data_IF_695075917604
#
_entry.id   IF_695075917604
#
_cell.length_a   1.000
_cell.length_b   1.000
_cell.length_c   1.000
_cell.angle_alpha   90.00
_cell.angle_beta   90.00
_cell.angle_gamma   90.00
#
_symmetry.space_group_name_H-M   'P 1'
#
loop_
_entity.id
_entity.type
_entity.pdbx_description
1 polymer ?
#
# COMPACT_ATOMS: atom_id res chain seq x y z
N UNK A 1 -11.83 23.49 -17.43
CA UNK A 1 -11.74 23.15 -16.32
C UNK A 1 -10.14 23.17 -15.56
N UNK A 2 -9.85 23.92 -14.80
CA UNK A 2 -8.36 24.51 -14.16
C UNK A 2 -8.34 24.03 -12.97
N UNK A 3 -6.97 23.27 -12.58
CA UNK A 3 -6.98 23.26 -11.65
C UNK A 3 -6.36 24.30 -10.43
N UNK A 4 -7.38 25.08 -9.59
CA UNK A 4 -7.13 26.90 -8.97
C UNK A 4 -6.31 26.58 -7.86
N UNK A 5 -6.30 25.23 -6.95
CA UNK A 5 -5.62 25.03 -6.00
C UNK A 5 -5.55 24.38 -5.17
N UNK A 6 -4.39 23.68 -4.77
CA UNK A 6 -4.27 22.46 -4.25
C UNK A 6 -4.10 22.85 -2.59
N UNK A 7 -4.42 21.82 -1.73
CA UNK A 7 -4.29 22.00 -0.05
C UNK A 7 -3.80 20.54 0.21
N UNK A 8 -2.67 20.44 0.94
CA UNK A 8 -1.79 19.62 1.65
C UNK A 8 -2.30 19.43 3.29
N UNK A 9 -3.22 18.25 3.61
CA UNK A 9 -4.08 18.26 5.03
C UNK A 9 -3.34 17.24 5.36
N UNK A 10 -2.29 17.06 6.93
CA UNK A 10 -2.48 16.58 7.56
C UNK A 10 -3.39 16.27 8.50
N UNK A 11 -4.00 15.19 8.56
CA UNK A 11 -4.74 14.40 9.88
C UNK A 11 -4.13 13.69 10.27
N UNK A 12 -4.01 14.30 11.74
CA UNK A 12 -4.52 12.94 13.48
C UNK A 12 -4.99 12.60 13.74
N UNK A 13 -5.03 11.02 13.75
CA UNK A 13 -6.33 10.36 14.01
C UNK A 13 -5.96 9.92 15.66
N UNK A 14 -6.38 9.66 16.86
CA UNK A 14 -6.09 9.16 18.25
C UNK A 14 -6.05 7.36 17.66
N UNK A 15 -5.00 7.45 18.31
CA UNK A 15 -5.70 5.26 17.89
C UNK A 15 -6.14 5.10 19.07
N UNK A 16 -7.65 5.40 19.13
CA UNK A 16 -8.74 5.01 20.48
C UNK A 16 -9.19 3.50 19.68
N UNK A 17 -9.21 2.85 18.75
CA UNK A 17 -9.68 2.50 18.39
C UNK A 17 -8.67 1.07 17.97
N UNK A 18 -8.05 0.76 19.12
CA UNK A 18 -6.59 -0.21 19.08
C UNK A 18 -7.62 -1.60 18.94
N UNK A 19 -7.30 -2.46 18.52
CA UNK A 19 -8.05 -3.71 18.54
C UNK A 19 -7.13 -4.14 19.96
N UNK A 20 -8.46 -4.53 20.49
CA UNK A 20 -7.74 -5.29 22.05
C UNK A 20 -6.97 -5.80 22.34
N UNK A 21 -6.17 -6.50 21.39
CA UNK A 21 -5.20 -7.29 21.56
C UNK A 21 -3.82 -6.75 20.60
N UNK A 22 -2.60 -6.36 21.46
CA UNK A 22 -1.34 -7.07 21.03
C UNK A 22 -0.76 -6.02 20.31
N UNK A 23 -1.06 -4.77 19.25
CA UNK A 23 -0.04 -3.99 18.80
C UNK A 23 0.53 -2.88 19.29
N UNK A 24 1.80 -3.25 19.99
CA UNK A 24 2.46 -2.26 20.35
C UNK A 24 2.62 -0.89 19.83
N UNK A 25 2.74 -1.63 18.44
CA UNK A 25 3.41 -0.98 17.33
C UNK A 25 2.79 0.30 16.71
N UNK A 26 1.02 0.21 17.77
CA UNK A 26 0.10 0.73 17.21
C UNK A 26 -0.03 2.24 18.61
N UNK A 27 0.65 2.44 19.34
CA UNK A 27 0.78 3.09 20.79
C UNK A 27 1.10 4.57 19.83
N UNK A 28 0.59 5.81 19.27
CA UNK A 28 0.53 7.27 18.58
C UNK A 28 -0.67 7.61 18.59
N UNK A 29 -0.37 9.06 17.77
CA UNK A 29 -0.92 9.41 16.71
C UNK A 29 -0.80 8.84 15.42
N UNK A 30 -1.94 8.51 14.95
CA UNK A 30 -1.19 7.94 13.17
C UNK A 30 -1.98 9.51 12.33
N UNK A 31 -0.66 9.70 11.43
CA UNK A 31 -1.30 10.93 10.24
C UNK A 31 -1.54 10.28 9.00
N UNK A 32 -2.39 11.17 8.90
CA UNK A 32 -2.66 10.66 7.33
C UNK A 32 -2.43 12.15 6.64
N UNK A 33 -1.85 11.65 4.94
CA UNK A 33 -1.95 13.00 4.42
C UNK A 33 -2.97 13.15 3.79
N UNK A 34 -4.25 13.80 3.39
CA UNK A 34 -4.77 14.13 2.40
C UNK A 34 -4.61 15.50 1.40
N UNK A 35 -5.17 14.88 0.22
CA UNK A 35 -5.12 15.93 -0.71
C UNK A 35 -6.55 16.41 -1.41
N UNK A 36 -6.54 17.82 -1.44
CA UNK A 36 -7.60 18.31 -1.96
C UNK A 36 -7.22 19.32 -3.08
N UNK A 37 -8.32 19.19 -4.22
CA UNK A 37 -7.98 19.72 -5.32
C UNK A 37 -9.03 20.18 -5.65
N UNK A 38 -8.72 21.75 -5.67
CA UNK A 38 -9.96 22.58 -6.47
C UNK A 38 -10.32 23.07 -7.76
N UNK A 39 -10.84 23.04 -8.54
CA UNK A 39 -10.92 23.73 -9.78
C UNK A 39 -11.56 24.88 -9.39
N UNK A 40 -11.32 25.87 -10.97
CA UNK A 40 -11.77 26.82 -11.21
C UNK A 40 -13.56 26.98 -11.41
N UNK A 41 -14.01 26.06 -11.99
CA UNK A 41 -15.46 25.62 -11.73
C UNK A 41 -15.98 25.49 -10.76
N UNK A 42 -15.20 25.31 -9.15
CA UNK A 42 -15.72 24.50 -7.63
C UNK A 42 -15.62 23.18 -7.46
N UNK A 43 -15.39 22.32 -8.81
CA UNK A 43 -15.47 21.16 -8.69
C UNK A 43 -14.38 21.16 -7.59
N UNK A 44 -14.69 20.00 -6.49
CA UNK A 44 -13.59 19.47 -5.47
C UNK A 44 -13.00 17.79 -5.87
N UNK A 45 -11.89 17.44 -5.95
CA UNK A 45 -11.31 15.75 -6.01
C UNK A 45 -10.30 16.00 -4.41
N UNK A 46 -10.72 14.41 -4.19
CA UNK A 46 -10.18 14.27 -3.38
C UNK A 46 -8.87 13.04 -3.24
N UNK A 47 -7.99 12.97 -2.24
CA UNK A 47 -7.23 11.46 -2.60
C UNK A 47 -6.60 11.72 -1.11
N UNK A 48 -6.76 10.30 -0.23
CA UNK A 48 -5.61 10.04 0.35
C UNK A 48 -4.07 9.65 -0.05
N UNK A 49 -3.21 9.89 0.60
CA UNK A 49 -1.92 9.47 0.03
C UNK A 49 -1.33 9.29 1.00
N UNK A 50 -0.98 7.59 0.47
CA UNK A 50 0.20 6.74 1.04
C UNK A 50 1.43 7.12 1.32
N UNK A 51 2.04 7.73 2.15
CA UNK A 51 3.33 8.45 2.21
C UNK A 51 4.00 8.61 3.68
N UNK A 52 5.18 9.26 3.86
CA UNK A 52 5.90 10.15 5.43
C UNK A 52 4.72 11.53 5.35
N UNK A 53 3.56 11.52 5.92
CA UNK A 53 2.45 12.91 5.85
C UNK A 53 2.75 14.37 5.78
N UNK A 54 3.83 14.54 6.68
CA UNK A 54 4.70 15.51 6.59
C UNK A 54 5.77 15.93 5.81
N UNK A 55 6.33 15.08 5.64
CA UNK A 55 7.21 14.94 3.84
C UNK A 55 6.26 15.06 2.95
N UNK A 56 5.31 14.73 2.76
CA UNK A 56 4.41 14.73 1.59
C UNK A 56 4.28 16.18 1.20
N UNK A 57 3.33 16.37 2.62
CA UNK A 57 2.71 17.70 2.78
C UNK A 57 3.66 18.83 2.01
N UNK A 58 4.66 18.74 2.90
CA UNK A 58 5.81 19.80 2.49
C UNK A 58 6.60 19.86 1.40
N UNK A 59 6.61 18.63 0.31
CA UNK A 59 6.84 18.44 -0.88
C UNK A 59 5.72 19.36 -2.14
N UNK A 60 4.33 19.34 -1.67
CA UNK A 60 3.04 19.75 -2.15
C UNK A 60 3.62 21.33 -2.00
N UNK A 61 3.32 22.04 -0.60
CA UNK A 61 3.55 23.22 -0.24
C UNK A 61 5.23 23.85 -0.01
N UNK A 62 6.09 23.45 -0.87
CA UNK A 62 7.54 23.81 -1.61
C UNK A 62 7.32 24.94 -2.17
N UNK A 63 7.59 26.33 -2.09
CA UNK A 63 7.42 27.39 -2.99
C UNK A 63 8.32 27.12 -4.12
N UNK A 64 7.52 27.97 -5.57
CA UNK A 64 8.11 27.71 -6.71
C UNK A 64 9.73 28.38 -6.50
N UNK A 65 10.69 27.63 -7.61
CA UNK A 65 12.10 27.97 -7.08
C UNK A 65 12.56 28.76 -8.46
N UNK A 66 11.62 29.08 -9.43
CA UNK A 66 12.07 29.25 -10.45
C UNK A 66 12.46 28.37 -11.80
N UNK A 67 13.02 27.37 -11.16
CA UNK A 67 13.33 26.59 -12.03
C UNK A 67 12.59 25.44 -11.65
N UNK A 68 11.75 24.63 -12.73
CA UNK A 68 10.94 24.12 -12.44
C UNK A 68 11.14 22.75 -12.33
N UNK A 69 11.95 21.93 -12.35
CA UNK A 69 12.85 21.09 -11.58
C UNK A 69 13.00 21.18 -9.93
N UNK A 70 12.99 21.93 -9.33
CA UNK A 70 12.65 22.06 -8.09
C UNK A 70 11.56 22.85 -7.45
N UNK A 71 10.88 23.09 -8.00
CA UNK A 71 9.58 23.87 -7.30
C UNK A 71 9.07 22.88 -6.77
N UNK A 72 7.90 22.97 -5.75
CA UNK A 72 6.71 22.41 -5.16
C UNK A 72 5.97 21.94 -6.08
N UNK A 73 5.40 20.69 -5.34
CA UNK A 73 4.86 19.74 -6.61
C UNK A 73 3.28 20.53 -7.00
N UNK A 74 2.60 21.44 -5.71
CA UNK A 74 1.43 22.19 -6.07
C UNK A 74 1.83 23.45 -6.96
N UNK A 75 3.29 23.73 -7.22
CA UNK A 75 3.45 24.83 -8.28
C UNK A 75 3.35 24.42 -9.93
N UNK A 76 3.35 22.64 -10.14
CA UNK A 76 3.49 22.12 -11.49
C UNK A 76 1.84 21.69 -11.80
N UNK A 77 0.82 21.60 -10.82
CA UNK A 77 -0.44 21.43 -11.04
C UNK A 77 -1.22 22.39 -11.47
N UNK A 78 -1.11 23.37 -10.48
CA UNK A 78 -1.76 24.89 -10.66
C UNK A 78 -1.80 25.32 -12.24
N UNK A 79 -3.21 25.55 -12.53
CA UNK A 79 -3.45 25.93 -14.12
C UNK A 79 -3.43 25.05 -15.15
N UNK A 80 -3.31 23.71 -14.32
CA UNK A 80 -3.78 22.36 -15.30
C UNK A 80 -4.67 21.93 -15.65
N UNK A 81 -5.09 21.53 -16.62
CA UNK A 81 -6.62 20.56 -17.50
C UNK A 81 -6.55 19.47 -15.92
N UNK A 82 -7.12 19.01 -15.09
CA UNK A 82 -7.27 17.69 -14.71
C UNK A 82 -7.68 16.86 -15.75
N UNK A 83 -8.68 16.95 -16.64
CA UNK A 83 -8.96 16.13 -17.69
C UNK A 83 -7.65 15.66 -18.37
N UNK A 84 -6.81 15.87 -18.47
CA UNK A 84 -5.16 15.82 -19.16
C UNK A 84 -4.14 15.20 -18.32
N UNK A 85 -4.54 14.16 -17.87
CA UNK A 85 -3.84 13.13 -16.75
C UNK A 85 -2.66 12.90 -17.10
N UNK A 86 -2.81 12.60 -18.35
CA UNK A 86 -1.51 11.46 -19.04
C UNK A 86 -0.30 12.77 -18.97
N UNK A 87 -0.69 14.10 -19.52
CA UNK A 87 0.45 15.33 -19.39
C UNK A 87 0.64 15.68 -18.04
N UNK A 88 -0.45 15.67 -17.26
CA UNK A 88 0.02 15.86 -15.87
C UNK A 88 1.07 15.41 -15.00
N UNK A 89 0.99 13.87 -14.93
CA UNK A 89 1.64 13.04 -14.65
C UNK A 89 2.89 13.21 -15.10
N UNK A 90 3.48 13.25 -16.72
CA UNK A 90 4.71 13.30 -17.35
C UNK A 90 5.10 14.92 -16.17
N UNK A 91 4.37 15.80 -16.67
CA UNK A 91 4.92 17.18 -16.32
C UNK A 91 5.67 16.83 -14.51
N UNK A 92 4.51 16.35 -14.05
CA UNK A 92 4.70 16.43 -12.07
C UNK A 92 6.31 15.64 -12.44
N UNK A 93 6.08 13.99 -12.99
CA UNK A 93 7.02 13.20 -12.77
C UNK A 93 8.64 13.68 -13.45
N UNK A 94 8.36 14.60 -14.55
CA UNK A 94 9.91 15.28 -14.96
C UNK A 94 9.98 16.66 -14.10
N UNK A 95 9.26 17.45 -13.85
CA UNK A 95 9.53 18.36 -12.76
C UNK A 95 9.77 18.08 -11.26
N UNK A 96 9.71 17.00 -11.11
CA UNK A 96 9.87 16.40 -9.64
C UNK A 96 11.64 15.32 -9.83
N UNK A 97 11.85 15.37 -10.45
CA UNK A 97 12.84 14.39 -11.29
C UNK A 97 14.18 14.71 -10.56
N UNK A 98 14.50 15.64 -9.63
CA UNK A 98 15.40 15.60 -8.43
C UNK A 98 15.16 15.37 -7.45
N UNK A 99 14.33 14.93 -6.87
CA UNK A 99 13.81 14.73 -5.61
C UNK A 99 12.54 13.56 -5.52
N UNK A 100 12.13 13.39 -6.99
CA UNK A 100 10.73 12.83 -7.02
C UNK A 100 10.69 11.44 -7.90
N UNK A 101 11.71 10.70 -8.44
CA UNK A 101 11.79 9.84 -9.11
C UNK A 101 11.37 8.40 -8.47
N UNK A 102 11.07 8.22 -7.05
CA UNK A 102 10.62 7.26 -6.23
C UNK A 102 10.36 7.84 -5.44
N UNK A 103 9.33 7.13 -4.02
CA UNK A 103 9.33 7.61 -3.18
C UNK A 103 8.01 8.84 -2.86
N UNK A 104 8.39 9.46 -1.84
CA UNK A 104 7.39 10.48 -1.12
C UNK A 104 6.71 11.64 -2.69
N UNK A 105 7.80 12.15 -3.45
CA UNK A 105 6.97 13.10 -4.35
C UNK A 105 5.93 12.26 -5.64
N UNK A 106 6.62 10.52 -5.78
CA UNK A 106 5.93 9.74 -6.76
C UNK A 106 4.18 9.34 -6.10
N UNK A 107 4.16 8.95 -4.61
CA UNK A 107 2.92 9.09 -3.86
C UNK A 107 2.25 10.16 -3.79
N UNK A 108 3.02 11.50 -3.93
CA UNK A 108 2.05 12.86 -3.48
C UNK A 108 1.51 12.82 -5.22
N UNK A 109 2.05 12.66 -6.40
CA UNK A 109 1.63 12.48 -8.03
C UNK A 109 0.85 11.39 -7.91
N UNK A 110 0.65 10.36 -7.35
CA UNK A 110 -0.18 9.71 -7.23
C UNK A 110 -1.62 9.85 -6.56
N UNK A 111 -1.47 10.56 -5.96
CA UNK A 111 -2.45 11.30 -5.09
C UNK A 111 -3.20 12.56 -5.95
N UNK A 112 -2.58 13.19 -6.73
CA UNK A 112 -3.02 14.57 -7.55
C UNK A 112 -3.37 13.23 -9.08
N UNK A 113 -2.90 12.11 -9.36
CA UNK A 113 -3.90 11.16 -10.35
C UNK A 113 -5.49 11.18 -10.05
N UNK A 114 -4.80 10.55 -8.68
CA UNK A 114 -6.64 9.94 -7.65
C UNK A 114 -7.57 11.39 -7.56
N UNK A 115 -7.55 12.53 -6.84
CA UNK A 115 -8.28 13.42 -6.87
C UNK A 115 -8.29 13.73 -8.72
N UNK A 116 -7.62 13.72 -9.46
CA UNK A 116 -8.31 14.62 -11.00
C UNK A 116 -9.45 13.18 -11.55
N UNK A 117 -9.20 12.15 -11.15
CA UNK A 117 -10.27 10.86 -11.44
C UNK A 117 -11.28 10.87 -10.32
N UNK A 118 -11.23 12.06 -9.65
CA UNK A 118 -12.54 11.95 -8.63
C UNK A 118 -12.83 13.28 -9.19
N UNK A 119 -12.01 14.48 -9.55
CA UNK A 119 -13.25 15.71 -10.49
C UNK A 119 -13.49 15.63 -11.88
N UNK A 120 -13.11 13.92 -12.25
CA UNK A 120 -13.62 14.14 -13.84
C UNK A 120 -14.85 12.94 -13.40
N UNK A 121 -14.93 12.07 -12.45
CA UNK A 121 -16.24 11.09 -12.24
C UNK A 121 -17.60 12.26 -11.38
N UNK A 122 -16.71 13.01 -10.77
CA UNK A 122 -17.86 14.47 -10.32
C UNK A 122 -18.67 15.27 -11.51
N UNK A 123 -17.65 15.49 -12.51
CA UNK A 123 -18.46 16.72 -13.80
C UNK A 123 -18.49 15.70 -14.83
N UNK A 124 -18.68 14.50 -14.93
CA UNK A 124 -19.36 13.85 -15.76
C UNK A 124 -20.55 13.15 -15.07
N UNK A 125 -20.39 13.12 -13.73
CA UNK A 125 -21.82 12.15 -13.32
C UNK A 125 -21.37 10.86 -13.24
N UNK A 126 -20.27 10.48 -12.90
CA UNK A 126 -20.06 8.86 -13.23
C UNK A 126 -19.09 8.58 -12.11
N UNK A 127 -19.07 7.45 -11.71
CA UNK A 127 -18.02 6.81 -10.96
C UNK A 127 -16.67 6.63 -11.74
N UNK A 128 -15.63 6.30 -10.78
CA UNK A 128 -14.23 5.98 -11.63
C UNK A 128 -14.01 5.38 -11.86
N UNK A 129 -14.91 3.90 -11.71
CA UNK A 129 -14.71 2.58 -12.47
C UNK A 129 -15.23 2.65 -14.06
N UNK A 130 -15.89 3.52 -14.11
CA UNK A 130 -16.67 3.41 -15.80
C UNK A 130 -15.63 4.60 -16.29
N UNK A 131 -15.21 5.36 -15.71
CA UNK A 131 -14.16 5.99 -16.36
C UNK A 131 -13.00 5.15 -16.69
N UNK A 132 -12.23 3.81 -15.91
CA UNK A 132 -11.54 3.08 -15.97
C UNK A 132 -11.72 2.00 -16.65
N UNK A 133 -12.56 1.97 -17.71
CA UNK A 133 -13.21 0.96 -18.54
C UNK A 133 -14.29 0.22 -18.22
N UNK A 134 -14.81 0.83 -17.01
CA UNK A 134 -16.25 -0.15 -16.67
C UNK A 134 -16.31 -1.55 -15.39
N UNK A 135 -17.25 -1.70 -15.43
CA UNK A 135 -17.63 -2.97 -14.08
C UNK A 135 -17.18 -4.33 -14.95
N UNK A 136 -16.15 -5.06 -14.36
CA UNK A 136 -16.01 -6.71 -15.39
C UNK A 136 -17.20 -7.27 -13.85
N UNK A 137 -17.40 -7.00 -12.76
CA UNK A 137 -17.79 -7.45 -11.93
C UNK A 137 -18.46 -6.90 -10.54
N UNK A 138 -19.31 -7.48 -10.07
CA UNK A 138 -20.05 -6.12 -8.78
C UNK A 138 -19.43 -6.56 -7.82
N UNK A 139 -18.50 -7.73 -7.29
CA UNK A 139 -18.18 -7.79 -6.12
C UNK A 139 -16.74 -8.45 -6.40
N UNK A 140 -15.57 -8.23 -4.90
CA UNK A 140 -14.68 -8.42 -5.04
C UNK A 140 -14.90 -9.77 -3.89
N UNK A 141 -13.79 -10.96 -3.79
CA UNK A 141 -13.40 -11.48 -2.34
C UNK A 141 -12.63 -10.53 -2.00
N UNK A 142 -12.44 -10.33 -0.44
CA UNK A 142 -12.29 -9.96 0.42
C UNK A 142 -11.35 -10.66 0.94
N UNK A 143 -9.86 -10.29 1.92
CA UNK A 143 -9.41 -10.90 3.15
C UNK A 143 -9.12 -10.06 4.17
N UNK A 144 -9.25 -10.59 5.39
CA UNK A 144 -8.48 -9.86 6.34
C UNK A 144 -7.46 -9.62 6.42
N UNK A 145 -6.63 -8.04 6.42
CA UNK A 145 -5.47 -8.07 6.32
C UNK A 145 -5.20 -7.46 8.03
N UNK A 146 -4.18 -7.99 8.41
CA UNK A 146 -3.67 -7.53 9.77
C UNK A 146 -2.24 -8.03 10.33
N UNK A 147 -1.45 -7.82 11.80
CA UNK A 147 0.12 -8.45 12.00
C UNK A 147 -0.14 -9.61 12.28
N UNK A 148 0.97 -9.99 12.09
CA UNK A 148 1.41 -11.05 12.98
C UNK A 148 1.64 -10.99 14.33
N UNK A 149 0.48 -12.14 15.55
CA UNK A 149 0.43 -12.06 16.76
C UNK A 149 1.82 -12.72 17.28
N UNK A 150 2.18 -11.87 18.87
CA UNK A 150 3.32 -12.60 19.10
C UNK A 150 3.48 -14.03 19.74
N UNK A 151 2.70 -14.35 19.53
CA UNK A 151 2.91 -15.80 19.82
C UNK A 151 1.60 -16.82 19.46
N UNK A 152 1.56 -17.97 19.68
CA UNK A 152 0.21 -18.93 18.71
C UNK A 152 -0.86 -18.78 19.34
N UNK A 153 -0.98 -19.02 20.58
CA UNK A 153 -2.48 -18.39 20.93
C UNK A 153 -3.21 -17.86 20.44
N UNK A 154 -2.43 -16.26 20.44
CA UNK A 154 -2.72 -15.11 19.87
C UNK A 154 -3.25 -15.05 18.52
N UNK A 155 -2.60 -15.86 17.98
CA UNK A 155 -2.46 -15.94 16.38
C UNK A 155 -4.10 -16.82 16.00
N UNK A 156 -4.27 -18.11 16.78
CA UNK A 156 -5.76 -18.77 16.58
C UNK A 156 -6.75 -17.27 17.35
N UNK A 157 -7.01 -17.05 18.16
CA UNK A 157 -7.32 -16.01 18.31
C UNK A 157 -8.14 -15.29 17.45
N UNK A 158 -6.49 -14.57 16.99
CA UNK A 158 -7.11 -13.84 15.49
C UNK A 158 -7.65 -14.35 14.50
N UNK A 159 -7.59 -15.99 14.13
CA UNK A 159 -8.50 -16.60 13.16
C UNK A 159 -9.46 -16.81 13.69
N UNK A 160 -10.07 -17.40 14.82
CA UNK A 160 -11.29 -17.17 15.33
C UNK A 160 -12.40 -16.34 15.31
N UNK A 161 -11.82 -15.28 15.49
CA UNK A 161 -12.32 -13.47 14.88
C UNK A 161 -12.40 -13.07 13.70
N UNK A 162 -11.59 -13.20 12.73
CA UNK A 162 -12.19 -13.11 11.57
C UNK A 162 -12.53 -13.75 10.62
N UNK A 163 -13.11 -15.56 10.97
CA UNK A 163 -13.55 -16.63 10.44
C UNK A 163 -14.90 -15.82 11.17
N UNK A 164 -15.29 -15.42 12.10
CA UNK A 164 -16.43 -15.26 12.92
C UNK A 164 -17.01 -14.07 12.08
N UNK A 165 -16.25 -13.08 11.25
CA UNK A 165 -16.99 -12.12 10.42
C UNK A 165 -17.03 -12.55 8.94
N UNK A 166 -17.01 -13.90 8.72
CA UNK A 166 -17.26 -14.32 7.62
C UNK A 166 -16.05 -14.33 6.18
N UNK A 167 -14.85 -14.07 7.15
CA UNK A 167 -13.82 -13.88 5.96
C UNK A 167 -13.33 -15.56 5.58
N UNK A 168 -13.33 -15.72 4.78
CA UNK A 168 -12.67 -17.00 3.88
C UNK A 168 -11.11 -17.18 3.71
N UNK A 169 -10.30 -15.95 3.77
CA UNK A 169 -9.11 -15.73 3.73
C UNK A 169 -8.34 -15.11 4.17
N UNK A 170 -7.47 -14.39 4.93
CA UNK A 170 -6.37 -14.15 5.87
C UNK A 170 -5.27 -13.94 5.60
N UNK A 171 -4.81 -12.11 5.04
CA UNK A 171 -3.29 -12.13 5.72
C UNK A 171 -2.82 -11.88 6.89
N UNK A 172 -1.72 -12.08 7.36
CA UNK A 172 -0.89 -11.75 8.34
C UNK A 172 0.35 -11.56 8.18
N UNK A 173 0.67 -10.24 7.93
CA UNK A 173 2.12 -9.35 7.67
C UNK A 173 2.76 -8.68 8.84
N UNK A 174 4.15 -8.20 8.71
CA UNK A 174 4.48 -7.68 9.51
C UNK A 174 4.93 -7.66 11.22
N UNK A 175 4.50 -6.99 12.14
CA UNK A 175 4.85 -7.41 13.10
C UNK A 175 5.92 -7.76 13.79
N UNK A 176 5.68 -9.25 14.27
CA UNK A 176 6.89 -9.73 15.12
C UNK A 176 7.83 -11.21 13.98
N UNK A 177 6.72 -11.06 12.72
CA UNK A 177 7.29 -11.95 11.59
C UNK A 177 8.95 -11.24 11.08
N UNK A 178 9.75 -12.25 11.16
CA UNK A 178 10.61 -11.92 10.80
C UNK A 178 12.08 -12.14 11.65
N UNK A 179 11.57 -11.89 13.01
CA UNK A 179 12.71 -11.79 14.14
C UNK A 179 13.07 -12.95 14.60
N UNK A 180 12.51 -14.37 14.73
CA UNK A 180 12.66 -15.59 14.88
C UNK A 180 12.12 -16.82 14.10
N UNK A 181 12.89 -17.35 12.91
CA UNK A 181 12.02 -17.78 11.92
C UNK A 181 11.81 -19.91 12.59
N UNK A 182 11.82 -19.84 13.81
CA UNK A 182 11.22 -20.71 14.75
C UNK A 182 10.12 -20.92 15.09
N UNK A 183 10.00 -19.18 15.81
CA UNK A 183 8.54 -18.37 16.12
C UNK A 183 7.80 -17.99 14.51
N UNK A 184 8.38 -17.45 13.49
CA UNK A 184 7.68 -17.59 12.52
C UNK A 184 7.23 -18.60 11.75
N UNK A 185 7.52 -19.54 11.61
CA UNK A 185 7.04 -20.91 11.59
C UNK A 185 5.78 -21.74 12.35
N UNK A 186 6.36 -21.32 13.64
CA UNK A 186 4.88 -21.92 14.40
C UNK A 186 3.89 -20.99 14.81
N UNK A 187 3.73 -19.44 14.69
CA UNK A 187 2.98 -18.88 14.23
C UNK A 187 2.26 -19.03 13.07
N UNK A 188 2.44 -19.15 11.53
CA UNK A 188 1.74 -19.57 10.41
C UNK A 188 1.46 -21.14 10.42
N UNK A 189 1.70 -21.85 11.36
CA UNK A 189 1.61 -23.47 11.94
C UNK A 189 0.29 -23.16 12.61
N UNK A 190 0.01 -22.38 13.94
CA UNK A 190 -0.67 -22.12 14.49
C UNK A 190 -2.29 -21.47 14.11
N UNK A 191 -1.95 -20.64 12.83
CA UNK A 191 -3.05 -19.96 12.24
C UNK A 191 -3.72 -21.06 11.14
N UNK A 192 -3.10 -22.20 10.39
CA UNK A 192 -2.86 -23.04 10.02
C UNK A 192 -4.43 -23.81 10.59
N UNK A 193 -4.08 -24.47 11.76
CA UNK A 193 -4.40 -25.43 12.52
C UNK A 193 -6.14 -24.71 12.69
N UNK A 194 -5.69 -23.14 12.81
CA UNK A 194 -7.15 -22.64 13.47
C UNK A 194 -8.02 -22.36 12.19
N UNK A 195 -7.62 -21.89 11.12
CA UNK A 195 -8.59 -21.41 9.98
C UNK A 195 -8.70 -23.11 9.21
N UNK A 196 -7.94 -23.91 9.17
CA UNK A 196 -8.43 -25.34 8.71
C UNK A 196 -8.31 -25.51 7.25
N UNK A 197 -8.12 -26.11 6.59
CA UNK A 197 -7.62 -26.30 4.73
C UNK A 197 -8.11 -25.32 3.92
N UNK A 198 -9.23 -25.10 4.29
CA UNK A 198 -10.70 -24.56 3.16
C UNK A 198 -10.64 -23.14 3.36
N UNK A 199 -9.52 -22.38 4.41
CA UNK A 199 -9.70 -20.88 4.74
C UNK A 199 -8.00 -20.60 3.66
N UNK A 200 -8.21 -19.62 2.53
CA UNK A 200 -6.74 -18.90 2.22
C UNK A 200 -6.27 -18.35 3.01
N UNK A 201 -4.51 -18.73 3.49
CA UNK A 201 -3.88 -18.22 4.74
C UNK A 201 -2.77 -17.28 3.84
N UNK A 202 -2.54 -16.03 4.02
CA UNK A 202 -1.50 -15.09 2.94
C UNK A 202 -0.46 -15.03 4.02
N UNK A 203 0.63 -14.76 3.56
CA UNK A 203 1.72 -14.29 4.32
C UNK A 203 2.44 -13.29 3.87
N UNK A 204 2.34 -12.02 4.29
CA UNK A 204 3.54 -10.88 3.83
C UNK A 204 4.68 -10.84 5.05
N UNK A 205 5.46 -10.97 4.27
CA UNK A 205 6.95 -10.97 5.29
C UNK A 205 7.63 -9.56 5.54
N UNK A 206 6.99 -8.57 4.64
CA UNK A 206 7.19 -7.51 5.04
C UNK A 206 8.99 -6.70 4.60
N UNK A 207 9.27 -7.40 3.56
CA UNK A 207 11.08 -6.97 2.92
C UNK A 207 11.83 -6.77 3.97
N UNK A 208 11.51 -7.25 5.48
CA UNK A 208 12.21 -7.08 6.56
C UNK A 208 13.37 -8.42 6.89
N UNK A 209 12.65 -9.91 6.04
CA UNK A 209 13.21 -11.04 7.00
C UNK A 209 14.40 -11.04 6.50
N UNK A 210 14.27 -11.40 4.72
CA UNK A 210 15.38 -12.09 4.33
C UNK A 210 16.15 -11.40 3.33
N UNK A 211 17.41 -11.47 3.92
CA UNK A 211 18.60 -10.96 3.33
C UNK A 211 19.08 -11.45 2.26
N UNK A 212 19.00 -12.50 1.44
CA UNK A 212 19.27 -13.42 0.51
C UNK A 212 18.33 -14.14 0.04
N UNK A 213 18.10 -14.02 -1.57
CA UNK A 213 17.87 -15.35 -1.90
C UNK A 213 17.49 -16.80 -1.58
N UNK A 214 18.31 -17.04 -0.87
CA UNK A 214 19.32 -18.26 -0.29
C UNK A 214 18.02 -18.79 0.86
N UNK A 215 17.69 -17.20 2.16
CA UNK A 215 17.25 -17.33 2.56
C UNK A 215 15.84 -17.43 2.52
N UNK A 216 15.18 -17.02 1.81
CA UNK A 216 13.90 -16.79 1.25
C UNK A 216 13.18 -17.72 0.66
N UNK A 217 14.03 -19.06 -0.45
CA UNK A 217 13.65 -20.18 -0.79
C UNK A 217 13.75 -21.08 0.50
N UNK A 218 14.80 -20.70 1.69
CA UNK A 218 14.42 -22.15 2.93
C UNK A 218 13.06 -21.48 3.68
N UNK A 219 12.78 -20.46 3.96
CA UNK A 219 11.57 -19.42 4.81
C UNK A 219 10.29 -20.16 3.74
N UNK A 220 10.16 -20.45 2.46
CA UNK A 220 8.94 -20.66 1.54
C UNK A 220 8.97 -22.63 1.82
N UNK A 221 10.18 -23.26 1.85
CA UNK A 221 10.21 -24.73 2.33
C UNK A 221 10.07 -24.99 3.83
N UNK A 222 9.86 -24.17 4.43
CA UNK A 222 9.57 -24.74 5.46
C UNK A 222 7.93 -24.01 6.18
N UNK A 223 7.75 -23.06 5.09
CA UNK A 223 5.89 -22.92 5.04
C UNK A 223 5.04 -23.79 3.84
N UNK A 224 6.02 -24.01 3.29
CA UNK A 224 5.07 -25.04 2.18
C UNK A 224 4.25 -26.50 3.01
N UNK A 225 4.53 -26.72 4.08
CA UNK A 225 3.61 -27.64 5.15
C UNK A 225 2.46 -26.87 5.23
N UNK A 226 2.42 -26.00 4.89
CA UNK A 226 1.14 -25.39 5.59
C UNK A 226 0.36 -24.34 4.53
N UNK A 227 0.25 -24.93 3.54
CA UNK A 227 -0.28 -24.74 2.02
C UNK A 227 -0.88 -23.10 2.13
N UNK A 228 0.11 -22.23 2.50
CA UNK A 228 -0.06 -20.50 2.13
C UNK A 228 -0.50 -20.25 0.92
N UNK A 229 -1.41 -19.60 0.88
CA UNK A 229 -1.58 -18.99 -0.92
C UNK A 229 -0.38 -18.07 -1.38
N UNK A 230 -0.10 -16.90 -0.73
CA UNK A 230 0.73 -16.24 -0.85
C UNK A 230 1.91 -16.27 -0.11
N UNK A 231 3.71 -16.03 -0.41
CA UNK A 231 4.39 -15.19 0.59
C UNK A 231 4.48 -14.12 -0.43
N UNK A 232 4.03 -12.97 0.22
CA UNK A 232 4.56 -11.76 0.10
C UNK A 232 5.85 -10.55 0.52
N UNK A 233 6.14 -10.18 -0.51
CA UNK A 233 7.47 -9.25 0.09
C UNK A 233 8.76 -9.53 0.89
N UNK A 234 8.84 -11.09 0.29
CA UNK A 234 10.16 -11.82 1.19
C UNK A 234 11.36 -11.56 0.99
N UNK A 235 11.52 -10.50 -0.01
CA UNK A 235 12.79 -9.45 0.08
C UNK A 235 13.15 -8.06 0.07
N UNK A 236 14.14 -7.60 -0.18
CA UNK A 236 14.32 -6.07 -0.57
C UNK A 236 13.21 -5.55 -2.14
N UNK A 237 12.71 -4.35 -2.12
CA UNK A 237 11.87 -4.17 -3.23
C UNK A 237 12.77 -4.49 -4.45
N UNK A 238 14.16 -3.66 -4.28
CA UNK A 238 15.23 -3.69 -5.60
C UNK A 238 15.87 -4.95 -5.76
N UNK A 239 15.41 -6.13 -5.11
CA UNK A 239 16.24 -7.28 -5.52
C UNK A 239 15.77 -8.27 -6.44
N UNK A 240 15.33 -7.94 -7.58
CA UNK A 240 14.56 -8.32 -8.87
C UNK A 240 15.04 -9.78 -9.27
N UNK A 241 16.67 -9.66 -9.27
CA UNK A 241 17.45 -11.31 -9.28
C UNK A 241 17.30 -12.30 -8.15
N UNK A 242 16.99 -11.48 -7.08
CA UNK A 242 16.54 -12.67 -5.71
C UNK A 242 15.14 -13.06 -5.89
N UNK A 243 13.94 -11.93 -6.45
CA UNK A 243 12.90 -12.65 -6.44
C UNK A 243 12.75 -13.72 -7.84
N UNK A 244 13.42 -13.07 -9.09
CA UNK A 244 13.78 -14.15 -9.78
C UNK A 244 14.38 -15.33 -9.81
N UNK A 245 15.45 -15.88 -8.64
CA UNK A 245 16.03 -16.67 -8.23
C UNK A 245 15.15 -18.01 -7.82
N UNK A 246 14.11 -17.06 -6.56
CA UNK A 246 13.29 -17.64 -5.64
C UNK A 246 12.23 -18.51 -6.42
N UNK A 247 12.02 -17.94 -7.56
CA UNK A 247 11.16 -18.22 -8.48
C UNK A 247 11.54 -19.60 -9.31
N UNK A 248 12.59 -19.28 -9.87
CA UNK A 248 13.47 -20.69 -10.42
C UNK A 248 13.62 -21.72 -9.75
N UNK A 249 13.42 -21.40 -8.10
CA UNK A 249 14.00 -22.61 -7.47
C UNK A 249 12.66 -23.31 -7.08
N UNK A 250 11.53 -23.20 -8.29
CA UNK A 250 10.45 -24.19 -8.48
C UNK A 250 9.74 -24.20 -7.04
N UNK A 251 9.29 -23.03 -5.96
CA UNK A 251 8.45 -22.57 -5.26
C UNK A 251 7.01 -23.42 -5.41
N UNK A 252 6.23 -24.19 -4.67
CA UNK A 252 4.44 -24.11 -4.89
C UNK A 252 3.77 -23.15 -5.12
N UNK A 253 4.10 -22.64 -3.95
CA UNK A 253 3.68 -21.16 -3.42
C UNK A 253 3.64 -19.89 -4.31
N UNK A 254 2.56 -19.19 -4.17
CA UNK A 254 2.64 -18.36 -5.13
C UNK A 254 3.05 -16.69 -4.43
N UNK A 255 3.78 -16.47 -5.28
CA UNK A 255 4.36 -15.24 -4.72
C UNK A 255 4.22 -13.98 -5.07
N UNK A 256 4.26 -12.93 -4.23
CA UNK A 256 3.43 -11.73 -4.23
C UNK A 256 4.37 -10.72 -3.65
N UNK A 257 4.47 -9.41 -4.41
CA UNK A 257 5.59 -8.07 -4.27
C UNK A 257 5.29 -7.19 -4.96
N UNK A 258 5.66 -5.92 -4.85
CA UNK A 258 5.41 -4.60 -5.35
C UNK A 258 4.67 -3.33 -4.78
N UNK A 259 4.28 -3.59 -3.47
CA UNK A 259 4.11 -2.39 -3.32
C UNK A 259 4.92 -1.40 -2.88
N UNK A 260 5.96 -1.47 -3.15
CA UNK A 260 6.77 -0.25 -3.09
C UNK A 260 7.10 0.27 -4.61
N UNK A 261 7.09 -0.33 -5.44
CA UNK A 261 6.98 0.00 -6.75
C UNK A 261 6.41 1.31 -7.33
N UNK A 262 6.84 2.12 -8.13
CA UNK A 262 6.21 3.53 -8.48
C UNK A 262 6.31 4.09 -9.83
N UNK A 263 6.62 2.85 -10.24
CA UNK A 263 6.65 2.78 -11.86
C UNK A 263 6.52 1.73 -12.75
N UNK A 264 5.91 1.68 -13.50
CA UNK A 264 5.94 0.58 -14.55
C UNK A 264 7.24 -0.12 -14.89
#
# INVERSE_FOLDING_TARGET
>A
MRIADVEAMVLESPYENRPPEGDEEAAGVKHLLLLKVTTDEGIVGWADVETAPHVGAAAVNAPASGVEAFDGLKALVVGEDPFDIERLWDKVYRGSIYYGRRGVALQVLSGFDIACHDIIGKAIGRPVHKILGGAYRDRVRAYASTLFRPNPDDMKRACERYLSLGFTAIKFGWGVFGQDRKRDIALVEAAREAVGPEVDLLVDAGWRVNRSAYDAIELLRALEPFDIFWLEDFLHPECYEGYAAVKAAGARTRLAAGEQEATA
#
